data_IF_065279793814
#
_entry.id   IF_065279793814
#
_cell.length_a   1.000
_cell.length_b   1.000
_cell.length_c   1.000
_cell.angle_alpha   90.00
_cell.angle_beta   90.00
_cell.angle_gamma   90.00
#
_symmetry.space_group_name_H-M   'P 1'
#
loop_
_entity.id
_entity.type
_entity.pdbx_description
1 polymer ?
#
# COMPACT_ATOMS: atom_id res chain seq x y z
N UNK A 1 -25.54 9.85 6.59
CA UNK A 1 -25.94 8.33 6.76
C UNK A 1 -24.76 8.04 6.83
N UNK A 2 -24.18 7.68 8.04
CA UNK A 2 -22.69 7.43 8.60
C UNK A 2 -21.68 6.34 7.56
N UNK A 3 -22.98 5.41 6.78
CA UNK A 3 -22.07 4.37 5.68
C UNK A 3 -21.54 5.00 4.74
N UNK A 4 -22.28 6.11 4.28
CA UNK A 4 -22.14 6.77 2.79
C UNK A 4 -21.06 7.78 3.05
N UNK A 5 -21.07 8.53 4.30
CA UNK A 5 -19.51 9.05 4.82
C UNK A 5 -18.44 8.41 4.76
N UNK A 6 -18.26 7.32 5.51
CA UNK A 6 -17.27 6.39 5.38
C UNK A 6 -17.06 6.02 4.03
N UNK A 7 -17.93 5.53 3.17
CA UNK A 7 -17.23 5.14 1.55
C UNK A 7 -16.60 6.48 0.86
N UNK A 8 -17.48 7.99 1.04
CA UNK A 8 -16.93 9.02 0.50
C UNK A 8 -15.53 9.21 1.02
N UNK A 9 -15.02 9.13 1.94
CA UNK A 9 -13.92 8.97 3.02
C UNK A 9 -12.92 7.94 2.34
N UNK A 10 -13.46 6.72 2.26
CA UNK A 10 -12.39 6.01 1.44
C UNK A 10 -11.87 6.25 0.17
N UNK A 11 -12.85 7.05 -0.61
CA UNK A 11 -12.76 7.39 -2.18
C UNK A 11 -12.20 8.72 -2.64
N UNK A 12 -11.97 9.51 -1.03
CA UNK A 12 -10.96 10.33 -1.55
C UNK A 12 -9.53 10.58 -1.84
N UNK A 13 -8.88 8.83 -0.96
CA UNK A 13 -7.47 8.62 -1.19
C UNK A 13 -7.42 7.01 -1.40
N UNK A 14 -8.26 6.44 -1.83
CA UNK A 14 -8.02 5.06 -1.78
C UNK A 14 -6.83 4.25 -2.57
N UNK A 15 -6.03 5.04 -3.22
CA UNK A 15 -4.07 4.69 -3.22
C UNK A 15 -3.32 4.64 -1.87
N UNK A 16 -3.44 5.83 -1.23
CA UNK A 16 -2.88 6.06 0.27
C UNK A 16 -3.52 4.56 1.04
N UNK A 17 -4.85 4.34 1.38
CA UNK A 17 -5.87 4.10 1.79
C UNK A 17 -4.73 2.02 1.38
N UNK A 18 -4.62 1.59 0.10
CA UNK A 18 -4.20 0.10 -0.30
C UNK A 18 -2.52 0.12 0.30
N UNK A 19 -2.08 1.76 -0.01
CA UNK A 19 -0.90 1.22 0.64
C UNK A 19 -0.33 1.09 1.99
N UNK A 20 -1.25 1.74 2.84
CA UNK A 20 -1.05 1.86 4.08
C UNK A 20 -1.06 0.48 4.74
N UNK A 21 -2.28 -0.06 4.36
CA UNK A 21 -2.35 -1.53 4.46
C UNK A 21 -1.47 -2.20 4.07
N UNK A 22 -0.20 -3.08 4.73
CA UNK A 22 1.16 -3.64 4.59
C UNK A 22 0.49 -5.33 3.83
N UNK A 23 -0.36 -5.67 4.33
CA UNK A 23 -0.69 -7.30 4.59
C UNK A 23 -2.56 -7.32 3.62
N UNK A 24 -3.18 -6.50 3.20
CA UNK A 24 -4.46 -6.48 2.69
C UNK A 24 -3.84 -5.94 1.08
N UNK A 25 -4.00 -6.79 0.20
CA UNK A 25 -4.52 -6.22 -1.15
C UNK A 25 -5.58 -6.02 -1.88
N UNK A 26 -6.82 -6.33 -1.04
CA UNK A 26 -7.86 -5.76 -1.66
C UNK A 26 -9.05 -5.44 -0.80
N UNK A 27 -9.76 -4.36 -0.92
CA UNK A 27 -10.69 -3.76 -0.38
C UNK A 27 -11.62 -3.61 -1.14
N UNK A 28 -12.87 -3.66 -0.72
CA UNK A 28 -14.24 -3.97 -1.57
C UNK A 28 -15.77 -3.52 -0.34
N UNK A 29 -16.21 -2.73 -0.92
CA UNK A 29 -17.45 -2.43 -0.12
C UNK A 29 -18.82 -2.54 -0.90
N UNK A 30 -19.94 -3.65 -0.34
CA UNK A 30 -21.22 -3.68 -1.30
C UNK A 30 -21.96 -3.18 -0.63
N UNK A 31 -23.26 -2.41 -1.27
CA UNK A 31 -24.52 -2.22 -0.60
C UNK A 31 -25.50 -3.43 -1.11
N UNK A 32 -26.16 -3.70 -0.08
CA UNK A 32 -27.63 -4.26 -0.62
C UNK A 32 -28.72 -3.27 -0.57
N UNK A 33 -29.31 -3.13 -1.74
CA UNK A 33 -30.57 -2.94 -2.58
C UNK A 33 -31.82 -3.30 -1.58
N UNK A 34 -32.08 -2.51 -0.49
CA UNK A 34 -33.76 -3.05 0.39
C UNK A 34 -34.32 -3.21 -0.26
N UNK A 35 -34.96 -2.53 -1.68
CA UNK A 35 -36.20 -2.87 -2.59
C UNK A 35 -35.85 -4.29 -3.32
N UNK A 36 -34.57 -4.50 -3.82
CA UNK A 36 -34.36 -5.82 -5.01
C UNK A 36 -33.61 -6.89 -4.15
N UNK A 37 -33.03 -6.53 -3.01
CA UNK A 37 -31.91 -7.92 -2.51
C UNK A 37 -31.08 -8.06 -3.09
N UNK A 38 -30.80 -6.86 -4.56
CA UNK A 38 -29.57 -7.05 -4.95
C UNK A 38 -28.07 -6.72 -4.43
N UNK A 39 -26.70 -7.63 -4.56
CA UNK A 39 -25.44 -6.96 -4.17
C UNK A 39 -24.76 -5.57 -4.99
N UNK A 40 -24.50 -4.75 -4.64
CA UNK A 40 -23.96 -3.98 -5.74
C UNK A 40 -22.52 -3.57 -5.06
N UNK A 41 -21.25 -3.25 -6.12
CA UNK A 41 -20.47 -2.99 -5.50
C UNK A 41 -20.45 -1.42 -5.13
N UNK A 42 -20.13 -0.62 -4.58
CA UNK A 42 -19.87 0.68 -4.12
C UNK A 42 -18.36 1.04 -4.28
N UNK A 43 -17.41 0.29 -3.81
CA UNK A 43 -16.04 0.48 -3.82
C UNK A 43 -14.98 -0.71 -4.15
N UNK A 44 -14.11 -0.02 -4.62
CA UNK A 44 -12.88 -1.28 -4.97
C UNK A 44 -11.87 -0.54 -4.84
N UNK A 45 -10.61 -1.05 -3.96
CA UNK A 45 -8.89 -0.73 -4.59
C UNK A 45 -8.51 -2.07 -4.21
N UNK A 46 -7.77 -2.44 -5.22
CA UNK A 46 -7.05 -3.85 -5.18
C UNK A 46 -5.45 -3.26 -5.97
N UNK A 47 -4.58 -3.91 -4.90
CA UNK A 47 -2.97 -3.96 -5.21
C UNK A 47 -2.47 -4.96 -5.72
N UNK A 48 -2.06 -5.14 -6.94
CA UNK A 48 -1.61 -6.42 -7.77
C UNK A 48 -0.15 -6.45 -7.18
N UNK A 49 0.64 -7.08 -7.04
CA UNK A 49 1.95 -7.85 -7.13
C UNK A 49 2.17 -8.54 -8.43
N UNK A 50 2.83 -8.17 -8.73
CA UNK A 50 4.00 -9.22 -10.06
C UNK A 50 4.74 -10.60 -9.75
N UNK A 51 4.67 -11.03 -9.83
CA UNK A 51 5.65 -12.64 -9.84
C UNK A 51 7.03 -12.38 -9.23
N UNK A 52 7.94 -11.52 -9.91
CA UNK A 52 9.14 -11.13 -8.93
C UNK A 52 8.75 -10.25 -7.98
N UNK A 53 8.12 -9.28 -7.82
CA UNK A 53 7.71 -8.04 -6.70
C UNK A 53 7.51 -8.82 -5.56
N UNK A 54 6.12 -9.99 -5.65
CA UNK A 54 5.37 -11.25 -4.74
C UNK A 54 7.17 -12.14 -4.24
N UNK A 55 7.91 -12.27 -5.01
CA UNK A 55 9.41 -13.40 -3.94
C UNK A 55 10.17 -11.68 -3.25
N UNK A 56 10.19 -11.11 -4.21
CA UNK A 56 11.09 -10.34 -3.37
C UNK A 56 10.57 -9.50 -1.58
N UNK A 57 9.26 -9.30 -1.72
CA UNK A 57 8.18 -9.40 -0.79
C UNK A 57 8.19 -10.15 0.40
N UNK A 58 7.89 -11.35 -0.23
CA UNK A 58 7.84 -13.03 0.72
C UNK A 58 9.61 -13.19 1.37
N UNK A 59 10.82 -12.88 0.81
CA UNK A 59 11.87 -12.58 1.47
C UNK A 59 12.35 -11.98 1.95
N UNK A 60 12.12 -10.91 1.94
CA UNK A 60 11.81 -9.56 3.03
C UNK A 60 11.02 -10.15 4.03
N UNK A 61 9.89 -10.42 4.22
CA UNK A 61 8.95 -10.97 5.28
C UNK A 61 9.50 -11.89 5.84
N UNK A 62 10.22 -12.98 5.05
CA UNK A 62 10.91 -13.94 5.87
C UNK A 62 12.03 -13.22 6.56
N UNK A 63 13.03 -12.20 6.31
CA UNK A 63 14.04 -11.98 7.01
C UNK A 63 13.67 -10.91 8.35
N UNK A 64 12.41 -10.72 8.02
CA UNK A 64 11.75 -9.74 8.99
C UNK A 64 11.30 -10.77 10.53
N UNK A 65 10.61 -11.87 9.70
CA UNK A 65 10.04 -12.98 10.70
C UNK A 65 11.27 -13.21 11.82
N UNK A 66 12.99 -13.74 10.68
CA UNK A 66 13.69 -14.24 11.70
C UNK A 66 14.43 -13.64 12.37
N UNK A 67 14.63 -11.97 12.01
CA UNK A 67 14.77 -10.84 12.86
C UNK A 67 14.10 -10.77 14.31
N UNK A 68 12.86 -10.32 14.14
CA UNK A 68 12.01 -11.28 15.42
C UNK A 68 12.28 -12.21 16.17
N UNK A 69 13.11 -13.06 15.54
CA UNK A 69 12.91 -13.89 16.12
C UNK A 69 14.62 -14.13 17.00
N UNK A 70 15.96 -13.69 16.32
CA UNK A 70 16.79 -13.47 16.57
C UNK A 70 17.03 -13.46 18.02
N UNK A 71 17.57 -13.73 18.91
CA UNK A 71 18.12 -13.24 20.22
C UNK A 71 19.79 -12.17 19.59
N UNK A 72 20.35 -12.01 18.70
CA UNK A 72 21.65 -11.51 17.93
C UNK A 72 21.02 -9.92 17.40
N UNK A 73 21.80 -9.17 17.24
CA UNK A 73 21.63 -7.60 16.73
C UNK A 73 21.46 -8.05 15.38
N UNK A 74 19.79 -7.17 15.08
CA UNK A 74 19.54 -7.55 13.77
C UNK A 74 20.04 -6.45 12.69
N UNK A 75 20.85 -7.07 11.61
CA UNK A 75 21.01 -6.48 10.61
C UNK A 75 20.19 -6.24 9.37
N UNK A 76 20.12 -4.14 9.53
CA UNK A 76 19.05 -3.66 8.87
C UNK A 76 19.15 -4.65 6.87
N UNK A 77 17.71 -4.48 6.73
CA UNK A 77 17.31 -5.46 5.98
C UNK A 77 16.21 -4.23 4.87
N UNK A 78 16.51 -4.19 3.64
CA UNK A 78 15.35 -3.48 2.41
C UNK A 78 15.36 -4.11 1.41
N UNK A 79 13.84 -4.07 0.86
CA UNK A 79 13.66 -4.43 -0.42
C UNK A 79 13.16 -3.16 -1.16
N UNK A 80 12.76 -3.21 -2.51
CA UNK A 80 12.44 -2.94 -3.60
C UNK A 80 11.45 -3.69 -4.34
N UNK A 81 10.48 -3.19 -4.68
CA UNK A 81 9.32 -3.86 -5.63
C UNK A 81 8.63 -2.84 -6.56
N UNK A 82 8.12 -3.33 -7.73
CA UNK A 82 6.88 -2.51 -8.28
C UNK A 82 5.39 -3.45 -7.75
N UNK A 83 4.44 -2.35 -7.59
CA UNK A 83 3.20 -2.90 -7.62
C UNK A 83 1.86 -2.04 -8.52
N UNK A 84 1.33 -2.56 -8.94
CA UNK A 84 -0.35 -2.28 -9.50
C UNK A 84 -1.14 -1.30 -8.64
N UNK A 85 -1.86 -0.49 -8.38
CA UNK A 85 -3.02 -0.42 -8.06
C UNK A 85 -4.21 -0.15 -8.99
N UNK A 86 -5.65 -0.85 -8.38
CA UNK A 86 -6.92 -0.52 -9.23
C UNK A 86 -8.29 -0.24 -8.47
N UNK A 87 -8.49 0.45 -9.26
CA UNK A 87 -9.60 0.95 -8.08
C UNK A 87 -10.68 0.98 -9.04
N UNK A 88 -11.98 0.96 -8.52
CA UNK A 88 -13.60 0.82 -9.13
C UNK A 88 -13.93 2.20 -10.11
N UNK A 89 -13.17 3.27 -10.01
CA UNK A 89 -13.64 3.99 -11.44
C UNK A 89 -12.31 3.45 -12.85
N UNK A 90 -12.05 2.62 -12.85
CA UNK A 90 -10.99 1.94 -13.84
C UNK A 90 -9.57 2.47 -13.58
N UNK A 91 -9.17 3.43 -12.57
CA UNK A 91 -8.05 3.63 -12.61
C UNK A 91 -7.15 3.04 -12.28
N UNK A 92 -6.18 2.75 -12.82
CA UNK A 92 -4.81 2.20 -12.67
C UNK A 92 -3.40 3.16 -12.30
N UNK A 93 -2.92 2.83 -11.69
CA UNK A 93 -1.29 3.45 -11.22
C UNK A 93 -0.60 2.13 -10.75
N UNK A 94 0.73 2.07 -11.41
CA UNK A 94 2.01 1.77 -10.87
C UNK A 94 2.65 2.51 -9.94
N UNK A 95 3.18 1.61 -8.84
CA UNK A 95 3.89 2.59 -8.10
C UNK A 95 5.51 1.49 -7.58
N UNK A 96 6.79 2.22 -7.48
CA UNK A 96 7.52 1.43 -6.61
C UNK A 96 7.59 1.74 -5.26
N UNK A 97 7.76 0.52 -4.71
CA UNK A 97 7.79 0.43 -3.16
C UNK A 97 9.17 0.60 -2.73
N UNK A 98 9.99 0.72 -1.73
CA UNK A 98 10.67 0.88 -0.96
C UNK A 98 10.81 0.58 0.56
N UNK A 99 10.88 -0.54 1.37
CA UNK A 99 10.63 -1.10 2.39
C UNK A 99 11.70 -0.83 3.17
N UNK A 100 11.96 -0.95 4.30
CA UNK A 100 13.10 -1.38 5.19
C UNK A 100 12.69 -1.47 6.91
N UNK A 101 13.70 -2.35 7.11
CA UNK A 101 13.47 -2.96 8.63
C UNK A 101 14.83 -2.59 9.63
N UNK A 102 14.41 -2.07 10.31
CA UNK A 102 15.81 -2.18 11.49
C UNK A 102 16.25 -0.63 11.38
N UNK A 103 17.57 -0.79 12.38
CA UNK A 103 18.52 0.69 11.97
C UNK A 103 19.71 0.51 11.87
N UNK A 104 20.09 1.20 11.83
CA UNK A 104 21.92 1.64 11.23
C UNK A 104 22.38 2.21 12.53
N UNK A 105 21.98 2.56 13.44
CA UNK A 105 22.31 2.38 14.86
C UNK A 105 22.57 1.44 15.67
N UNK A 106 23.59 0.55 15.95
CA UNK A 106 23.92 -0.46 16.56
C UNK A 106 23.57 -0.22 18.06
N UNK A 107 23.16 1.39 18.69
CA UNK A 107 23.34 1.56 20.06
C UNK A 107 22.12 1.69 20.75
N UNK A 108 20.92 2.13 19.94
CA UNK A 108 19.32 2.35 20.33
C UNK A 108 18.15 1.41 20.57
N UNK A 109 18.90 0.27 19.99
CA UNK A 109 17.74 -0.96 20.08
C UNK A 109 17.21 -1.92 21.09
N UNK A 110 17.72 -1.62 22.30
CA UNK A 110 17.83 -2.37 23.42
C UNK A 110 16.08 -2.17 23.65
N UNK A 111 15.13 -3.22 23.90
CA UNK A 111 13.98 -3.23 24.40
C UNK A 111 13.05 -2.73 23.16
N UNK A 112 12.42 -3.19 22.31
CA UNK A 112 11.34 -3.23 22.12
C UNK A 112 11.25 -4.48 21.23
N UNK A 113 9.73 -5.18 21.23
CA UNK A 113 8.92 -6.47 20.53
C UNK A 113 8.62 -5.78 19.01
N UNK A 114 9.24 -5.18 18.71
CA UNK A 114 9.32 -4.76 17.42
C UNK A 114 9.80 -3.91 16.65
N UNK A 115 10.78 -4.32 15.54
CA UNK A 115 11.34 -3.61 15.38
C UNK A 115 10.72 -2.22 13.94
N UNK A 116 11.51 -1.54 13.80
CA UNK A 116 11.53 0.14 13.33
C UNK A 116 11.01 -0.39 11.85
N UNK A 117 10.25 -0.29 11.09
CA UNK A 117 10.25 -0.58 9.84
C UNK A 117 9.49 1.10 8.97
N UNK A 118 9.97 1.47 7.78
CA UNK A 118 9.21 2.27 7.56
C UNK A 118 9.65 1.70 5.62
N UNK A 119 8.84 2.55 4.95
CA UNK A 119 8.35 2.35 3.62
C UNK A 119 8.17 3.48 2.76
N UNK A 120 8.55 3.63 1.54
CA UNK A 120 8.00 4.97 0.78
C UNK A 120 7.87 4.25 -0.36
N UNK A 121 6.45 4.87 -1.27
CA UNK A 121 5.98 4.14 -2.34
C UNK A 121 6.40 5.62 -3.08
N UNK A 122 6.66 5.16 -4.68
CA UNK A 122 6.29 6.54 -5.31
C UNK A 122 5.19 6.10 -6.75
N UNK A 123 4.58 7.03 -6.91
CA UNK A 123 4.12 6.70 -8.47
C UNK A 123 4.22 6.59 -9.45
N UNK A 124 4.83 5.91 -10.19
CA UNK A 124 5.75 5.44 -11.71
C UNK A 124 4.79 6.18 -12.67
N UNK A 125 3.23 6.13 -12.68
CA UNK A 125 2.29 5.85 -14.12
C UNK A 125 1.15 6.00 -13.40
N UNK A 126 0.06 6.72 -14.12
CA UNK A 126 -1.33 6.71 -13.89
C UNK A 126 -1.98 6.40 -15.52
N UNK A 127 -2.68 5.84 -15.52
CA UNK A 127 -3.89 5.24 -16.56
C UNK A 127 -5.29 5.19 -15.97
N UNK A 128 -6.32 5.81 -16.16
CA UNK A 128 -7.67 6.02 -16.12
C UNK A 128 -8.44 6.57 -17.51
N UNK A 129 -9.64 6.80 -17.25
CA UNK A 129 -10.86 7.68 -18.17
C UNK A 129 -10.39 8.95 -18.22
N UNK A 130 -10.55 9.45 -17.01
CA UNK A 130 -10.00 10.99 -16.61
C UNK A 130 -8.15 11.22 -16.59
N UNK A 131 -7.49 10.95 -17.29
CA UNK A 131 -5.92 11.33 -17.17
C UNK A 131 -6.41 12.74 -16.38
N UNK A 132 -5.68 13.12 -15.49
CA UNK A 132 -6.50 14.87 -15.51
C UNK A 132 -6.32 15.59 -16.48
N UNK A 133 -7.08 16.14 -16.88
CA UNK A 133 -6.86 17.71 -17.39
C UNK A 133 -5.82 18.51 -16.86
N UNK A 134 -5.07 18.12 -16.75
CA UNK A 134 -3.11 18.98 -16.46
C UNK A 134 -3.43 19.39 -17.98
N UNK A 135 -2.98 20.35 -18.03
CA UNK A 135 -2.77 21.10 -19.25
C UNK A 135 -0.99 20.45 -19.60
N UNK A 136 -0.85 20.34 -21.06
CA UNK A 136 0.13 19.62 -21.29
C UNK A 136 1.18 20.39 -20.95
N UNK A 137 2.23 19.70 -19.68
CA UNK A 137 3.14 20.65 -19.28
C UNK A 137 3.46 19.99 -17.64
N UNK A 138 2.78 20.05 -16.82
CA UNK A 138 3.15 19.64 -15.62
C UNK A 138 3.24 18.19 -14.70
N UNK A 139 4.41 17.89 -14.46
CA UNK A 139 4.68 16.29 -14.20
C UNK A 139 3.86 16.33 -12.54
N UNK A 140 2.81 15.43 -12.28
CA UNK A 140 2.02 15.82 -11.02
C UNK A 140 2.97 14.20 -10.34
N UNK A 141 4.49 14.43 -9.41
CA UNK A 141 4.92 13.26 -8.57
C UNK A 141 4.10 13.12 -7.30
N UNK A 142 3.32 11.97 -7.08
CA UNK A 142 2.44 11.38 -5.72
C UNK A 142 3.65 10.24 -5.19
N UNK A 143 3.97 10.64 -3.83
CA UNK A 143 4.47 9.73 -2.78
C UNK A 143 4.33 9.33 -1.45
N UNK A 144 3.78 7.76 -1.02
CA UNK A 144 3.47 7.92 0.16
C UNK A 144 4.14 7.00 0.87
N UNK A 145 4.20 7.73 2.40
CA UNK A 145 5.30 7.27 3.36
C UNK A 145 4.29 6.54 4.35
N UNK A 146 5.15 5.53 4.92
CA UNK A 146 4.73 4.38 5.85
C UNK A 146 5.41 5.17 7.06
N UNK A 147 5.72 5.51 8.17
CA UNK A 147 6.88 5.45 9.01
C UNK A 147 6.42 4.71 10.39
N UNK A 148 7.35 4.38 11.19
CA UNK A 148 7.33 3.56 12.33
C UNK A 148 6.77 3.76 13.63
#
# INVERSE_FOLDING_TARGET
NDMHELCSALSEDPEGLILFLKNICKVQVHEINENSGNLKTIFVVEKHLPQGSKEQKQDFAKHLENALKSEKAVTSQKTFYQTTISTSDNRKSEWMIAEQFGSFKENDLQLTDKLPQAAIAARLSVNGPNPSQSSKGDFEGTAFCSLP
#
